data_IF_854297731613
#
_entry.id   IF_854297731613
#
_cell.length_a   1.000
_cell.length_b   1.000
_cell.length_c   1.000
_cell.angle_alpha   90.00
_cell.angle_beta   90.00
_cell.angle_gamma   90.00
#
_symmetry.space_group_name_H-M   'P 1'
#
loop_
_entity.id
_entity.type
_entity.pdbx_description
1 polymer ?
#
# COMPACT_ATOMS: atom_id res chain seq x y z
N UNK A 1 15.90 5.54 -12.96
CA UNK A 1 15.68 3.96 -12.76
C UNK A 1 14.56 3.37 -12.45
N UNK A 2 14.80 2.09 -12.50
CA UNK A 2 13.50 1.45 -12.28
C UNK A 2 13.25 0.84 -11.00
N UNK A 3 11.93 0.78 -10.70
CA UNK A 3 11.15 0.39 -9.51
C UNK A 3 11.35 -1.17 -9.30
N UNK A 4 11.51 -1.74 -10.15
CA UNK A 4 11.16 -2.97 -10.04
C UNK A 4 11.77 -3.68 -9.20
N UNK A 5 11.96 -4.82 -8.30
CA UNK A 5 12.04 -5.22 -7.53
C UNK A 5 11.70 -4.65 -5.90
N UNK A 6 11.01 -3.52 -6.09
CA UNK A 6 11.00 -2.61 -5.03
C UNK A 6 9.50 -3.59 -4.37
N UNK A 7 9.39 -3.94 -2.93
CA UNK A 7 8.62 -4.72 -2.24
C UNK A 7 7.03 -4.22 -1.75
N UNK A 8 6.69 -3.74 -1.62
CA UNK A 8 5.41 -3.28 -1.21
C UNK A 8 4.28 -3.91 -0.25
N UNK A 9 4.14 -3.28 0.98
CA UNK A 9 2.74 -4.05 1.60
C UNK A 9 1.57 -2.95 1.77
N UNK A 10 0.55 -3.25 1.38
CA UNK A 10 -0.79 -1.98 2.09
C UNK A 10 -1.31 -2.53 3.39
N UNK A 11 -1.43 -2.09 3.90
CA UNK A 11 -1.83 -2.00 4.70
C UNK A 11 -3.48 -1.21 4.92
N UNK A 12 -4.61 -1.91 5.51
CA UNK A 12 -5.99 -0.94 5.39
C UNK A 12 -6.74 -1.20 6.58
N UNK A 13 -7.99 -0.59 7.01
CA UNK A 13 -8.38 -0.94 7.88
C UNK A 13 -9.80 -1.48 7.71
N UNK A 14 -10.58 -1.92 7.69
CA UNK A 14 -11.85 -2.07 7.56
C UNK A 14 -12.77 -1.58 6.96
N UNK A 15 -12.62 -0.58 6.86
CA UNK A 15 -13.87 0.83 6.45
C UNK A 15 -13.82 0.59 4.27
N UNK A 16 -15.01 0.81 4.29
CA UNK A 16 -15.08 0.39 3.08
C UNK A 16 -14.20 1.72 2.23
N UNK A 17 -13.61 2.66 3.01
CA UNK A 17 -12.98 4.02 1.86
C UNK A 17 -12.13 3.39 2.27
N UNK A 18 -11.43 2.84 3.16
CA UNK A 18 -9.88 2.73 2.97
C UNK A 18 -9.55 1.55 2.21
N UNK A 19 -10.55 0.52 2.13
CA UNK A 19 -10.56 -0.56 1.38
C UNK A 19 -10.13 -0.40 -0.24
N UNK A 20 -11.40 0.57 -0.52
CA UNK A 20 -11.17 1.51 -1.94
C UNK A 20 -10.10 2.01 -2.56
N UNK A 21 -9.20 2.74 -1.40
CA UNK A 21 -8.05 3.36 -1.51
C UNK A 21 -7.01 2.33 -1.53
N UNK A 22 -7.16 1.26 -0.94
CA UNK A 22 -6.20 0.35 -1.24
C UNK A 22 -6.20 -0.36 -2.38
N UNK A 23 -7.56 -0.83 -3.03
CA UNK A 23 -7.50 -1.64 -4.24
C UNK A 23 -7.18 -0.40 -5.43
N UNK A 24 -7.49 0.81 -5.40
CA UNK A 24 -6.58 2.04 -6.08
C UNK A 24 -5.69 2.26 -6.27
N UNK A 25 -5.23 2.17 -4.62
CA UNK A 25 -3.29 2.22 -4.63
C UNK A 25 -2.83 0.72 -5.57
N UNK A 26 -3.36 -0.11 -5.07
CA UNK A 26 -2.44 -1.57 -5.39
C UNK A 26 -2.61 -1.59 -6.68
N UNK A 27 -3.51 -0.85 -7.74
CA UNK A 27 -3.33 -1.13 -9.37
C UNK A 27 -2.25 -0.22 -9.49
N UNK A 28 -2.33 1.13 -8.89
CA UNK A 28 -1.55 2.20 -9.47
C UNK A 28 0.20 1.48 -9.24
N UNK A 29 0.28 1.00 -8.02
CA UNK A 29 1.72 -0.08 -7.80
C UNK A 29 1.83 -0.87 -8.72
N UNK A 30 1.12 -1.70 -9.01
CA UNK A 30 1.28 -2.65 -10.05
C UNK A 30 1.35 -2.29 -12.01
N UNK A 31 1.06 -0.97 -12.08
CA UNK A 31 1.32 -0.37 -12.96
C UNK A 31 2.93 0.31 -13.29
N UNK A 32 2.85 0.61 -11.85
CA UNK A 32 4.18 1.02 -11.89
C UNK A 32 5.28 0.08 -11.62
N UNK A 33 5.23 -1.26 -12.09
CA UNK A 33 6.29 -2.13 -11.47
C UNK A 33 6.94 -3.05 -10.33
N UNK A 34 5.63 -2.13 -9.17
CA UNK A 34 6.17 -2.44 -7.98
C UNK A 34 5.88 -3.87 -7.60
N UNK A 35 5.67 -4.47 -6.70
CA UNK A 35 5.56 -5.72 -6.25
C UNK A 35 5.39 -5.75 -4.81
N UNK A 36 4.00 -6.06 -4.81
CA UNK A 36 3.36 -5.98 -3.91
C UNK A 36 3.10 -7.42 -2.75
N UNK A 37 3.90 -7.35 -2.03
CA UNK A 37 4.30 -8.54 -0.65
C UNK A 37 4.79 -8.53 0.58
N UNK A 38 3.89 -9.29 1.32
CA UNK A 38 3.49 -9.07 2.93
C UNK A 38 4.89 -9.67 3.39
N UNK A 39 5.65 -10.74 2.45
CA UNK A 39 6.29 -11.31 3.07
C UNK A 39 7.52 -10.73 4.02
N UNK A 40 8.02 -9.93 3.04
CA UNK A 40 9.28 -9.10 3.18
C UNK A 40 9.30 -7.67 2.69
N UNK A 41 8.26 -6.79 2.71
CA UNK A 41 8.50 -5.60 2.10
C UNK A 41 9.87 -4.72 2.32
N UNK A 42 9.74 -3.47 1.79
CA UNK A 42 10.98 -2.63 1.68
C UNK A 42 10.26 -1.77 2.49
N UNK A 43 8.97 -1.20 1.95
CA UNK A 43 7.77 -0.34 2.13
C UNK A 43 6.84 -0.69 2.48
N UNK A 44 6.03 -0.47 3.83
CA UNK A 44 4.68 -0.73 4.09
C UNK A 44 4.23 0.64 4.30
N UNK A 45 2.94 0.82 3.74
CA UNK A 45 2.04 1.71 3.32
C UNK A 45 1.02 1.30 4.36
N UNK A 46 0.43 2.04 5.13
CA UNK A 46 -0.88 2.08 5.94
C UNK A 46 -2.06 3.37 5.42
N UNK A 47 -2.68 2.88 5.25
CA UNK A 47 -4.31 3.28 4.74
C UNK A 47 -4.91 3.75 5.90
N UNK A 48 -5.91 4.66 5.93
CA UNK A 48 -6.74 4.77 7.04
C UNK A 48 -6.69 4.67 8.28
N UNK A 49 -6.50 4.53 9.05
CA UNK A 49 -5.77 5.04 10.56
C UNK A 49 -6.49 5.90 10.80
N UNK A 50 -7.71 6.36 11.46
CA UNK A 50 -7.79 7.56 11.46
C UNK A 50 -7.06 8.16 13.10
N UNK A 51 -6.52 9.08 12.74
CA UNK A 51 -6.25 10.35 13.33
C UNK A 51 -4.61 9.86 13.87
N UNK A 52 -4.47 8.53 13.98
CA UNK A 52 -3.46 7.99 14.05
C UNK A 52 -2.03 8.29 13.52
N UNK A 53 -2.15 8.93 11.90
CA UNK A 53 -0.79 9.60 11.60
C UNK A 53 -0.84 11.06 12.25
N UNK A 54 -2.10 11.82 12.85
CA UNK A 54 -1.82 12.84 13.59
C UNK A 54 -1.28 13.26 14.56
N UNK A 55 -1.01 12.05 15.38
CA UNK A 55 -0.06 12.21 16.67
C UNK A 55 1.52 12.62 16.38
#
# INVERSE_FOLDING_TARGET
MKNTGKRIDLIANRKPQSQRVLYELRDRLKRNQFILNDTNPDIVISIGGDGMLLS
#
